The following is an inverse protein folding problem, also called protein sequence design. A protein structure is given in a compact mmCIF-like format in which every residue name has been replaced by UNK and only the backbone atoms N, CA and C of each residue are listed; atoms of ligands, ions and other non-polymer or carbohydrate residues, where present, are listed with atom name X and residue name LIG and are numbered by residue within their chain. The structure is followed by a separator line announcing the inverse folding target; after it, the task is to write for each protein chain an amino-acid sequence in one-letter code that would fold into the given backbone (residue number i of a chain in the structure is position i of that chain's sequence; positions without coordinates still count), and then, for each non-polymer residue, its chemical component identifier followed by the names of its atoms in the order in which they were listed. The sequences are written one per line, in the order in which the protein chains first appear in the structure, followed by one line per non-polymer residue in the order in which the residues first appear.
data_IF_842000011409
#
_entry.id   IF_842000011409
#
_cell.length_a   1.000
_cell.length_b   1.000
_cell.length_c   1.000
_cell.angle_alpha   90.00
_cell.angle_beta   90.00
_cell.angle_gamma   90.00
#
_symmetry.space_group_name_H-M   'P 1'
#
loop_
_entity.id
_entity.type
_entity.pdbx_description
1 polymer ?
#
# COMPACT_ATOMS: atom_id res chain seq x y z
N UNK A 1 17.55 11.31 -27.95
CA UNK A 1 17.47 12.10 -27.00
C UNK A 1 16.32 12.49 -26.41
N UNK A 2 15.12 12.89 -26.93
CA UNK A 2 14.09 12.90 -26.23
C UNK A 2 13.42 11.47 -25.33
N UNK A 3 13.54 10.69 -26.11
CA UNK A 3 12.81 9.61 -25.55
C UNK A 3 13.57 9.36 -23.82
N UNK A 4 14.83 9.08 -24.22
CA UNK A 4 15.59 8.81 -23.12
C UNK A 4 15.40 10.09 -22.12
N UNK A 5 15.43 11.37 -22.22
CA UNK A 5 14.98 12.47 -21.23
C UNK A 5 13.61 11.86 -20.52
N UNK A 6 12.60 11.61 -21.62
CA UNK A 6 11.24 11.40 -21.31
C UNK A 6 11.12 10.27 -20.09
N UNK A 7 12.19 9.12 -20.46
CA UNK A 7 12.06 8.01 -19.28
C UNK A 7 12.83 8.81 -18.17
N UNK A 8 13.73 9.29 -18.11
CA UNK A 8 14.27 9.77 -16.67
C UNK A 8 13.29 10.70 -15.88
N UNK A 9 12.46 11.35 -16.84
CA UNK A 9 11.61 11.90 -16.00
C UNK A 9 10.33 11.25 -15.30
N UNK A 10 9.84 10.35 -16.20
CA UNK A 10 8.99 9.18 -15.80
C UNK A 10 9.09 7.89 -14.50
N UNK A 11 10.76 7.51 -14.30
CA UNK A 11 11.42 7.06 -13.62
C UNK A 11 11.33 8.23 -12.45
N UNK A 12 11.70 9.15 -12.29
CA UNK A 12 11.63 10.32 -10.79
C UNK A 12 10.47 10.49 -10.36
N UNK A 13 9.24 10.51 -11.38
CA UNK A 13 7.68 11.00 -11.01
C UNK A 13 7.65 9.75 -10.42
N UNK A 14 7.52 8.35 -10.67
CA UNK A 14 7.56 7.22 -10.07
C UNK A 14 8.25 7.32 -8.93
N UNK A 15 9.13 7.93 -8.69
CA UNK A 15 10.08 7.06 -7.43
C UNK A 15 9.59 8.41 -6.12
N UNK A 16 9.21 9.68 -6.87
CA UNK A 16 8.65 10.46 -5.82
C UNK A 16 6.87 9.73 -5.61
N UNK A 17 6.10 9.39 -6.39
CA UNK A 17 5.05 8.84 -6.16
C UNK A 17 5.29 7.67 -5.09
N UNK A 18 5.98 6.75 -5.33
CA UNK A 18 6.39 6.06 -4.20
C UNK A 18 6.37 6.51 -2.92
N UNK A 19 7.69 7.23 -2.63
CA UNK A 19 7.94 7.94 -1.61
C UNK A 19 6.83 8.64 -1.03
N UNK A 20 6.43 9.46 -1.43
CA UNK A 20 4.75 10.33 -1.07
C UNK A 20 3.50 9.17 -1.17
N UNK A 21 3.68 7.93 -1.40
CA UNK A 21 3.26 6.96 -0.66
C UNK A 21 3.42 6.45 0.92
N UNK A 22 4.54 5.89 0.59
CA UNK A 22 5.53 5.20 1.61
C UNK A 22 5.52 6.33 3.36
N UNK A 23 5.20 7.67 2.63
CA UNK A 23 5.49 9.05 3.78
C UNK A 23 4.32 9.04 4.73
N UNK A 24 3.45 8.79 3.51
CA UNK A 24 1.96 8.79 3.53
C UNK A 24 1.19 7.69 4.69
N UNK A 25 1.58 6.83 4.42
CA UNK A 25 1.39 5.23 5.52
C UNK A 25 1.84 5.57 6.46
N UNK A 26 3.07 5.95 6.45
CA UNK A 26 3.77 6.78 7.93
C UNK A 26 2.89 7.31 8.98
N UNK A 27 2.68 8.32 8.18
CA UNK A 27 1.98 9.69 8.83
C UNK A 27 1.06 9.35 9.06
N UNK A 28 0.05 7.89 8.43
CA UNK A 28 -1.48 7.92 9.29
C UNK A 28 -1.22 7.14 10.16
N UNK A 29 -0.30 5.89 10.46
CA UNK A 29 -0.09 4.76 11.24
C UNK A 29 0.38 5.94 12.90
N UNK A 30 1.37 6.46 12.30
CA UNK A 30 2.16 7.17 13.81
C UNK A 30 1.75 8.16 13.92
N UNK A 31 0.95 9.18 13.64
CA UNK A 31 0.10 10.52 13.48
C UNK A 31 -1.03 10.32 13.84
N UNK A 32 -2.20 9.87 12.76
CA UNK A 32 -3.45 10.20 12.32
C UNK A 32 -4.21 9.49 13.03
N UNK A 33 -3.41 8.09 13.13
CA UNK A 33 -4.20 7.31 14.79
C UNK A 33 -4.24 7.20 15.62
N UNK A 34 -3.55 7.16 16.13
CA UNK A 34 -2.73 7.90 17.54
C UNK A 34 -3.91 9.20 18.04
N UNK A 35 -3.67 10.39 16.90
CA UNK A 35 -4.58 11.70 16.97
C UNK A 35 -5.81 11.02 17.42
N UNK A 36 -6.20 10.39 16.31
CA UNK A 36 -8.40 10.32 16.68
C UNK A 36 -8.55 9.07 18.02
N UNK A 37 -7.33 8.06 18.15
CA UNK A 37 -7.66 7.57 18.87
C UNK A 37 -7.69 8.43 20.56
N UNK A 38 -6.99 9.48 20.60
CA UNK A 38 -6.97 10.54 21.72
C UNK A 38 -8.00 11.23 21.68
N UNK A 39 -8.35 11.94 20.50
CA UNK A 39 -9.79 12.97 20.35
C UNK A 39 -11.19 11.90 20.65
N UNK A 40 -11.21 10.66 20.29
CA UNK A 40 -12.31 9.95 19.98
C UNK A 40 -12.76 9.19 21.47
N UNK A 41 -11.63 8.79 21.96
CA UNK A 41 -11.78 8.07 23.23
C UNK A 41 -11.91 6.37 22.82
N UNK A 42 -12.29 5.86 22.32
CA UNK A 42 -12.86 4.94 21.54
C UNK A 42 -12.53 4.15 20.27
N UNK A 43 -12.07 3.06 20.84
CA UNK A 43 -11.63 2.16 19.14
C UNK A 43 -12.23 1.94 18.17
N UNK A 44 -13.67 1.75 18.74
CA UNK A 44 -15.10 1.30 17.90
C UNK A 44 -14.92 2.62 17.10
N UNK A 45 -15.20 3.94 17.71
CA UNK A 45 -15.24 5.12 16.53
C UNK A 45 -14.24 5.13 15.46
N UNK A 46 -12.93 5.16 16.40
CA UNK A 46 -11.77 5.29 15.64
C UNK A 46 -11.87 4.03 13.98
N UNK A 47 -12.21 3.16 14.28
CA UNK A 47 -12.16 2.02 13.18
C UNK A 47 -13.20 2.37 12.35
N UNK A 48 -14.61 2.94 12.65
CA UNK A 48 -15.33 3.37 11.65
C UNK A 48 -15.18 4.67 10.96
N UNK A 49 -14.15 5.06 11.37
CA UNK A 49 -13.55 6.14 10.53
C UNK A 49 -12.70 5.93 9.42
N UNK A 50 -11.49 5.16 10.02
CA UNK A 50 -10.11 4.43 9.49
C UNK A 50 -10.88 3.76 8.40
N UNK A 51 -12.13 3.03 8.50
CA UNK A 51 -12.17 1.65 7.60
C UNK A 51 -12.57 2.64 5.73
N UNK A 52 -13.00 4.10 6.62
CA UNK A 52 -13.18 4.74 4.98
C UNK A 52 -11.87 5.28 4.01
N UNK A 53 -11.03 5.91 4.94
CA UNK A 53 -9.27 5.97 4.54
C UNK A 53 -8.87 5.04 4.33
N UNK A 54 -9.05 3.56 5.09
CA UNK A 54 -8.57 2.59 4.67
C UNK A 54 -8.80 2.18 3.02
N UNK A 55 -10.19 1.95 3.25
CA UNK A 55 -10.43 1.46 1.67
C UNK A 55 -9.92 2.79 0.59
N UNK A 56 -10.28 4.03 0.69
CA UNK A 56 -9.31 4.92 -0.56
C UNK A 56 -7.82 4.82 -0.46
N UNK A 57 -7.53 4.49 0.14
CA UNK A 57 -5.55 4.10 0.72
C UNK A 57 -5.66 2.79 -0.54
N UNK A 58 -6.46 1.91 -0.09
CA UNK A 58 -6.48 0.59 -0.72
C UNK A 58 -6.42 0.83 -2.09
N UNK A 59 -7.57 2.11 -2.67
CA UNK A 59 -7.95 2.28 -3.87
C UNK A 59 -6.37 2.84 -4.70
N UNK A 60 -5.33 3.97 -4.27
CA UNK A 60 -4.82 4.34 -4.68
C UNK A 60 -3.44 4.09 -4.54
N UNK A 61 -3.51 2.69 -3.56
CA UNK A 61 -2.17 1.83 -3.30
C UNK A 61 -2.56 0.80 -4.58
N UNK A 62 -3.16 0.59 -5.07
CA UNK A 62 -3.76 -0.14 -6.20
C UNK A 62 -3.31 0.85 -7.98
N UNK A 63 -4.05 1.37 -7.36
CA UNK A 63 -3.69 2.43 -8.86
C UNK A 63 -1.91 2.84 -8.81
N UNK A 64 -1.62 2.85 -7.73
CA UNK A 64 0.00 3.19 -7.68
C UNK A 64 0.71 2.09 -8.19
N UNK A 65 0.08 1.10 -8.02
CA UNK A 65 0.97 -0.34 -8.48
C UNK A 65 0.87 -0.62 -9.57
N UNK A 66 -0.28 -0.50 -10.40
CA UNK A 66 -0.67 -0.96 -11.71
C UNK A 66 0.21 0.57 -12.51
N UNK A 67 0.38 1.63 -11.71
CA UNK A 67 1.44 2.89 -12.57
C UNK A 67 2.96 2.47 -12.51
N UNK A 68 2.86 1.79 -11.66
CA UNK A 68 4.44 1.06 -11.91
C UNK A 68 4.57 -0.01 -12.21
N UNK A 69 3.65 -1.03 -12.67
CA UNK A 69 3.76 -2.05 -13.78
C UNK A 69 3.69 -1.38 -15.23
N UNK A 70 3.05 -0.28 -15.26
CA UNK A 70 3.33 0.07 -16.51
C UNK A 70 4.55 0.82 -16.97
N UNK A 71 5.11 1.41 -16.03
CA UNK A 71 6.47 2.39 -16.32
C UNK A 71 7.71 0.87 -16.50
N UNK A 72 7.71 0.11 -15.48
CA UNK A 72 8.55 -0.88 -15.90
C UNK A 72 8.51 -1.35 -17.26
N UNK A 73 6.88 -1.65 -17.98
CA UNK A 73 6.85 -1.99 -19.45
C UNK A 73 7.52 -1.35 -20.18
N UNK A 74 7.78 -0.15 -20.06
CA UNK A 74 8.77 1.29 -20.88
C UNK A 74 9.96 0.95 -20.73
N UNK A 75 10.34 0.02 -19.65
CA UNK A 75 11.85 -0.14 -19.60
C UNK A 75 12.55 -0.52 -20.55
N UNK A 76 13.59 -0.51 -21.63
CA UNK A 76 14.41 -0.88 -22.69
C UNK A 76 14.99 -2.44 -21.83
N UNK A 77 14.87 -3.63 -22.67
CA UNK A 77 14.68 -4.90 -21.61
C UNK A 77 16.14 -5.57 -21.42
N UNK A 78 16.91 -4.90 -20.51
CA UNK A 78 18.14 -5.69 -20.76
C UNK A 78 18.76 -5.34 -19.17
N UNK A 79 17.94 -5.02 -18.11
CA UNK A 79 17.86 -4.88 -17.07
C UNK A 79 18.42 -6.33 -16.19
N UNK A 80 19.31 -6.92 -15.70
CA UNK A 80 19.48 -8.01 -15.12
C UNK A 80 18.12 -8.20 -14.08
N UNK A 81 17.64 -6.85 -13.35
CA UNK A 81 16.77 -6.58 -12.11
C UNK A 81 15.33 -6.59 -13.00
N UNK A 82 15.19 -7.12 -13.82
CA UNK A 82 13.69 -6.68 -14.75
C UNK A 82 13.10 -7.89 -13.89
N UNK A 83 13.39 -9.05 -14.36
CA UNK A 83 12.08 -10.17 -13.82
C UNK A 83 12.05 -9.81 -11.98
N UNK A 84 13.32 -9.27 -11.11
CA UNK A 84 12.97 -8.78 -9.86
C UNK A 84 11.55 -7.97 -9.85
N UNK A 85 11.92 -6.72 -10.73
CA UNK A 85 10.99 -5.70 -10.57
C UNK A 85 9.40 -6.58 -10.96
N UNK A 86 9.47 -6.83 -11.99
CA UNK A 86 8.18 -7.56 -12.56
C UNK A 86 7.49 -8.56 -11.22
N UNK A 87 8.33 -9.31 -10.57
CA UNK A 87 7.99 -10.47 -9.40
C UNK A 87 7.45 -9.71 -8.41
N UNK A 88 7.92 -8.62 -8.29
CA UNK A 88 7.45 -7.86 -7.17
C UNK A 88 6.10 -7.00 -7.05
N UNK A 89 5.91 -6.31 -8.42
CA UNK A 89 5.09 -5.96 -9.17
C UNK A 89 3.64 -6.34 -8.92
N UNK A 90 4.00 -7.77 -9.43
CA UNK A 90 2.75 -8.40 -9.35
C UNK A 90 2.28 -9.13 -8.16
N UNK A 91 3.72 -9.58 -7.11
CA UNK A 91 3.16 -9.49 -6.01
C UNK A 91 2.46 -8.55 -4.91
N UNK A 92 2.61 -7.20 -4.86
CA UNK A 92 2.35 -5.87 -4.84
C UNK A 92 0.81 -5.89 -4.85
N UNK A 93 0.65 -6.08 -6.36
CA UNK A 93 -0.92 -5.82 -6.85
C UNK A 93 -1.90 -6.96 -6.46
N UNK A 94 -1.00 -8.41 -6.26
CA UNK A 94 -1.56 -9.57 -5.53
C UNK A 94 -2.30 -9.18 -4.27
N UNK A 95 -1.14 -8.78 -3.09
CA UNK A 95 -1.09 -8.69 -1.55
C UNK A 95 -2.09 -7.47 -1.66
N UNK A 96 -1.83 -6.35 -2.43
CA UNK A 96 -3.07 -4.91 -2.34
C UNK A 96 -4.72 -5.75 -2.67
N UNK A 97 -4.69 -6.30 -3.68
CA UNK A 97 -6.21 -7.41 -3.70
C UNK A 97 -6.49 -7.93 -2.58
N UNK A 98 -5.25 -9.05 -1.90
CA UNK A 98 -6.04 -9.47 -0.63
C UNK A 98 -6.31 -8.33 0.10
N UNK A 99 -5.85 -7.44 0.21
CA UNK A 99 -5.95 -6.06 1.85
C UNK A 99 -7.59 -6.17 1.52
N UNK A 100 -7.58 -5.90 -0.06
CA UNK A 100 -9.13 -5.30 0.05
C UNK A 100 -10.17 -6.37 -0.12
N UNK A 101 -9.84 -7.76 -0.22
CA UNK A 101 -11.03 -8.65 0.35
C UNK A 101 -10.96 -8.79 1.84
N UNK A 102 -9.81 -9.21 2.30
CA UNK A 102 -9.99 -8.74 4.04
C UNK A 102 -10.48 -7.73 4.41
N UNK A 103 -9.91 -6.59 3.77
CA UNK A 103 -10.91 -5.46 4.32
C UNK A 103 -12.65 -5.34 4.60
N UNK A 104 -12.92 -5.91 3.53
CA UNK A 104 -14.35 -5.99 2.83
C UNK A 104 -14.73 -7.57 4.02
N UNK A 105 -14.30 -8.37 4.55
CA UNK A 105 -14.42 -9.31 5.18
C UNK A 105 -14.12 -8.88 6.92
N UNK A 106 -13.30 -7.91 7.28
CA UNK A 106 -13.81 -7.61 8.41
C UNK A 106 -14.66 -6.65 8.81
N UNK A 107 -15.45 -5.78 7.71
CA UNK A 107 -16.48 -4.36 7.49
C UNK A 107 -17.95 -5.55 8.12
N UNK A 108 -18.15 -6.57 7.25
CA UNK A 108 -19.05 -8.04 7.38
C UNK A 108 -19.26 -7.91 8.95
N UNK A 109 -17.43 -8.42 9.43
CA UNK A 109 -17.60 -8.18 10.71
C UNK A 109 -17.91 -7.39 12.21
N UNK A 110 -18.03 -6.38 11.40
CA UNK A 110 -18.76 -5.23 12.36
C UNK A 110 -20.16 -4.65 12.11
N UNK A 111 -20.76 -4.74 13.25
CA UNK A 111 -22.05 -3.46 13.50
C UNK A 111 -21.61 -2.57 13.81
N UNK A 112 -21.39 -1.67 12.83
CA UNK A 112 -21.51 -0.10 13.16
C UNK A 112 -22.52 0.98 13.93
N UNK A 113 -23.62 0.22 13.73
CA UNK A 113 -24.98 0.71 13.98
C UNK A 113 -25.23 0.41 15.38
N UNK A 114 -24.61 -0.87 15.90
CA UNK A 114 -24.70 -1.15 17.29
C UNK A 114 -23.43 -1.08 18.10
N UNK A 115 -22.26 -0.85 17.65
CA UNK A 115 -21.31 -0.53 17.97
C UNK A 115 -20.31 -2.03 18.11
N UNK A 116 -20.68 -2.66 17.92
CA UNK A 116 -20.15 -4.14 18.10
C UNK A 116 -19.57 -4.86 16.95
N UNK A 117 -18.71 -5.79 17.65
CA UNK A 117 -17.77 -7.01 16.80
C UNK A 117 -18.50 -7.96 16.60
N UNK A 118 -19.26 -8.81 16.14
CA UNK A 118 -20.19 -10.07 15.55
C UNK A 118 -19.32 -11.24 15.99
N UNK A 119 -18.13 -11.53 14.99
CA UNK A 119 -17.57 -12.77 15.85
C UNK A 119 -15.67 -11.89 16.32
N UNK A 120 -15.79 -11.78 17.35
CA UNK A 120 -14.54 -11.49 17.68
C UNK A 120 -13.26 -12.27 17.41
N UNK A 121 -13.33 -13.16 17.67
CA UNK A 121 -11.95 -14.26 17.60
C UNK A 121 -11.90 -14.02 15.99
N UNK A 122 -12.50 -14.03 15.01
CA UNK A 122 -12.27 -14.32 13.76
C UNK A 122 -11.40 -12.72 13.10
N UNK A 123 -12.34 -12.00 13.83
CA UNK A 123 -12.33 -10.36 13.40
C UNK A 123 -10.72 -10.15 14.03
N UNK A 124 -10.30 -10.51 14.76
CA UNK A 124 -8.66 -10.17 15.41
C UNK A 124 -8.14 -11.28 14.35
N UNK A 125 -7.93 -12.30 14.69
CA UNK A 125 -7.52 -12.98 13.68
C UNK A 125 -7.13 -12.49 12.18
N UNK A 126 -8.36 -11.70 11.35
CA UNK A 126 -8.55 -11.71 9.93
C UNK A 126 -7.77 -10.22 10.28
N UNK A 127 -7.73 -9.38 11.08
CA UNK A 127 -7.34 -8.07 11.37
C UNK A 127 -5.49 -8.02 11.58
N UNK A 128 -5.15 -9.47 12.76
CA UNK A 128 -3.98 -9.47 12.45
C UNK A 128 -3.14 -9.99 11.21
N UNK A 129 -3.54 -10.48 10.37
CA UNK A 129 -3.20 -10.85 8.73
C UNK A 129 -3.31 -9.85 8.18
N UNK A 130 -4.19 -8.93 8.23
CA UNK A 130 -4.42 -7.97 7.46
C UNK A 130 -3.09 -6.71 7.58
N UNK A 131 -3.11 -6.21 9.40
CA UNK A 131 -1.87 -5.72 9.46
C UNK A 131 -0.25 -6.37 9.21
N UNK A 132 -0.25 -7.68 8.68
CA UNK A 132 0.86 -8.42 8.71
C UNK A 132 1.24 -8.07 7.48
N UNK A 133 -0.01 -8.68 6.05
CA UNK A 133 0.28 -8.36 4.89
C UNK A 133 0.43 -6.33 4.24
N UNK A 134 -0.28 -5.68 5.36
CA UNK A 134 0.41 -4.27 4.25
C UNK A 134 1.74 -4.03 5.16
N UNK A 135 2.18 -4.51 6.76
CA UNK A 135 3.34 -4.55 6.71
C UNK A 135 4.61 -4.82 5.83
N UNK A 136 4.06 -5.88 5.07
CA UNK A 136 4.96 -6.59 3.93
C UNK A 136 4.82 -5.77 2.79
N UNK A 137 3.63 -5.26 2.25
CA UNK A 137 3.89 -4.16 1.30
C UNK A 137 4.65 -2.99 1.85
N UNK A 138 4.48 -2.76 3.00
CA UNK A 138 5.26 -0.94 3.38
C UNK A 138 6.40 -1.43 3.31
N UNK A 139 7.10 -2.53 3.58
CA UNK A 139 8.98 -2.96 3.39
C UNK A 139 9.19 -3.46 1.91
N UNK A 140 8.28 -3.91 1.64
CA UNK A 140 8.80 -4.02 -0.28
C UNK A 140 8.76 -2.55 -0.79
N UNK A 141 7.85 -2.01 -0.57
CA UNK A 141 7.77 -0.88 -1.06
C UNK A 141 8.93 0.32 -0.60
N UNK A 142 9.60 0.18 0.73
CA UNK A 142 10.35 0.95 1.36
C UNK A 142 11.74 0.55 0.69
N UNK A 143 12.01 -0.96 0.20
CA UNK A 143 13.15 -1.59 -0.76
C UNK A 143 13.30 -1.06 -2.15
N UNK A 144 11.74 -0.99 -2.61
CA UNK A 144 12.24 -1.04 -3.99
C UNK A 144 12.47 0.83 -4.26
N UNK A 145 12.21 1.26 -3.62
CA UNK A 145 12.70 2.81 -3.18
C UNK A 145 14.44 3.40 -3.55
N UNK A 146 14.44 2.36 -2.57
CA UNK A 146 16.13 1.98 -2.35
C UNK A 146 16.69 1.41 -3.56
N UNK A 147 16.41 0.38 -4.12
CA UNK A 147 17.13 -0.22 -5.14
C UNK A 147 16.54 0.67 -6.47
N UNK A 148 15.71 1.19 -7.02
CA UNK A 148 15.06 1.95 -8.05
C UNK A 148 16.31 2.61 -8.66
N UNK A 149 16.90 3.22 -7.77
CA UNK A 149 18.11 3.81 -8.85
C UNK A 149 19.80 3.11 -8.89
N UNK A 150 19.89 1.98 -8.08
CA UNK A 150 20.99 1.16 -8.48
C UNK A 150 21.13 0.32 -9.22
N UNK A 151 19.28 -0.11 -10.04
CA UNK A 151 19.68 -0.93 -11.01
C UNK A 151 19.87 -0.34 -12.73
N UNK A 152 20.60 0.52 -12.39
CA UNK A 152 20.87 1.02 -14.13
C UNK A 152 22.02 1.98 -13.79
N UNK A 153 23.14 1.84 -12.93
CA UNK A 153 24.38 2.53 -12.86
C UNK A 153 25.61 1.46 -13.16
N UNK A 154 25.07 -0.04 -13.59
CA UNK A 154 26.03 -1.26 -13.92
C UNK A 154 25.46 -1.22 -15.49
#
# INVERSE_FOLDING_TARGET
MAEALENQKFKKTMKICLISWWIAVILYAAVALPLAFMILGNTFRVGYITQYVTLYGNIISLALFFLFVMYLYRLPGESPYLLYYEITSVSLIALQLLLFVLHYMLSDLTDFRHQKILERPLFYTLHQVYFFIQGLIWITVGVLIFYFDKSQTD
#
